data_IF_251410546799
#
_entry.id   IF_251410546799
#
_cell.length_a   1.000
_cell.length_b   1.000
_cell.length_c   1.000
_cell.angle_alpha   90.00
_cell.angle_beta   90.00
_cell.angle_gamma   90.00
#
_symmetry.space_group_name_H-M   'P 1'
#
loop_
_entity.id
_entity.type
_entity.pdbx_description
1 polymer ?
#
# COMPACT_ATOMS: atom_id res chain seq x y z
N UNK A 1 8.20 68.26 50.07
CA UNK A 1 7.89 67.49 48.97
C UNK A 1 8.69 66.04 48.46
N UNK A 2 8.62 64.97 49.86
CA UNK A 2 9.50 63.78 49.87
C UNK A 2 8.27 62.85 49.92
N UNK A 3 7.49 63.17 50.93
CA UNK A 3 6.22 61.73 50.70
C UNK A 3 5.95 61.69 49.26
N UNK A 4 5.08 62.83 48.65
CA UNK A 4 3.93 62.10 47.18
C UNK A 4 5.20 61.86 46.29
N UNK A 5 6.75 61.80 46.52
CA UNK A 5 7.64 61.18 45.60
C UNK A 5 7.54 59.74 46.03
N UNK A 6 7.78 59.40 46.90
CA UNK A 6 7.69 58.11 47.63
C UNK A 6 6.30 57.11 46.60
N UNK A 7 5.88 57.92 47.04
CA UNK A 7 4.12 57.42 46.82
C UNK A 7 4.18 57.31 45.62
N UNK A 8 4.37 58.25 44.12
CA UNK A 8 4.62 57.76 42.93
C UNK A 8 5.53 56.70 42.86
N UNK A 9 6.43 56.74 42.79
CA UNK A 9 7.79 55.81 42.99
C UNK A 9 7.38 54.47 43.45
N UNK A 10 6.38 54.21 44.76
CA UNK A 10 6.36 53.21 44.96
C UNK A 10 4.94 52.49 43.98
N UNK A 11 3.46 53.28 43.41
CA UNK A 11 2.65 53.03 42.74
C UNK A 11 3.38 52.37 40.77
N UNK A 12 4.54 53.56 40.49
CA UNK A 12 5.39 52.88 39.26
C UNK A 12 5.82 51.88 39.25
N UNK A 13 6.60 51.23 39.95
CA UNK A 13 7.08 50.07 40.60
C UNK A 13 6.21 49.37 40.87
N UNK A 14 5.19 48.99 41.12
CA UNK A 14 4.21 48.46 41.20
C UNK A 14 3.24 47.75 40.07
N UNK A 15 3.28 49.12 38.97
CA UNK A 15 2.43 49.36 37.65
C UNK A 15 3.40 48.24 36.94
N UNK A 16 4.89 48.42 36.77
CA UNK A 16 5.90 47.49 35.95
C UNK A 16 6.05 46.07 36.20
N UNK A 17 5.87 45.90 37.69
CA UNK A 17 5.81 44.33 37.92
C UNK A 17 4.85 43.46 37.55
N UNK A 18 3.31 44.49 37.47
CA UNK A 18 1.96 44.05 37.29
C UNK A 18 1.63 43.92 35.61
N UNK A 19 2.38 44.68 34.99
CA UNK A 19 2.95 44.71 33.38
C UNK A 19 3.73 43.82 32.93
N UNK A 20 5.13 43.59 33.53
CA UNK A 20 5.71 42.63 33.45
C UNK A 20 4.89 41.11 33.56
N UNK A 21 4.44 41.13 34.20
CA UNK A 21 3.54 39.68 34.98
C UNK A 21 2.52 39.39 33.98
N UNK A 22 1.87 40.12 33.68
CA UNK A 22 0.98 40.33 32.43
C UNK A 22 1.63 40.08 31.01
N UNK A 23 2.56 40.66 30.44
CA UNK A 23 2.91 40.32 29.07
C UNK A 23 3.91 39.05 29.32
N UNK A 24 4.24 38.79 30.20
CA UNK A 24 5.05 37.48 30.26
C UNK A 24 4.00 35.82 30.17
N UNK A 25 2.85 36.23 31.08
CA UNK A 25 1.76 36.01 30.67
C UNK A 25 1.41 35.48 29.37
N UNK A 26 1.46 36.63 28.77
CA UNK A 26 0.64 36.79 27.76
C UNK A 26 1.05 36.16 26.26
N UNK A 27 2.82 36.20 26.45
CA UNK A 27 4.00 35.76 25.56
C UNK A 27 3.92 34.22 25.73
N UNK A 28 4.01 33.90 27.32
CA UNK A 28 3.54 31.84 27.40
C UNK A 28 2.40 31.67 26.80
N UNK A 29 1.39 32.28 26.60
CA UNK A 29 0.23 31.71 26.03
C UNK A 29 0.28 31.64 24.59
N UNK A 30 0.82 32.97 24.51
CA UNK A 30 0.78 32.89 22.84
C UNK A 30 1.83 31.69 22.41
N UNK A 31 2.74 31.34 22.93
CA UNK A 31 3.72 30.44 22.92
C UNK A 31 3.16 29.12 22.78
N UNK A 32 2.24 28.85 23.75
CA UNK A 32 1.84 27.79 23.92
C UNK A 32 0.22 27.62 22.66
N UNK A 33 -0.10 28.63 22.28
CA UNK A 33 -1.06 28.62 21.26
C UNK A 33 0.05 28.49 20.02
N UNK A 34 1.06 28.79 19.71
CA UNK A 34 1.60 28.39 18.51
C UNK A 34 2.31 27.09 18.30
N UNK A 35 2.63 26.80 19.63
CA UNK A 35 2.78 25.19 19.72
C UNK A 35 1.97 24.01 19.52
N UNK A 36 0.85 24.32 19.68
CA UNK A 36 -0.20 23.90 19.39
C UNK A 36 -1.04 23.83 17.97
N UNK A 37 -1.17 25.19 17.16
CA UNK A 37 -0.86 25.13 16.38
C UNK A 37 0.08 24.93 15.09
N UNK A 38 1.26 24.37 15.13
CA UNK A 38 2.48 23.92 14.90
C UNK A 38 1.93 22.27 14.94
N UNK A 39 1.84 21.92 15.82
CA UNK A 39 1.51 20.25 16.13
C UNK A 39 0.26 19.94 15.26
N UNK A 40 -0.58 20.54 15.52
CA UNK A 40 -2.08 20.27 14.65
C UNK A 40 -1.43 20.75 13.07
N UNK A 41 -1.14 21.41 12.47
CA UNK A 41 -0.56 21.85 11.14
C UNK A 41 0.17 20.24 10.90
N UNK A 42 1.74 19.68 11.50
CA UNK A 42 2.19 18.64 11.48
C UNK A 42 1.27 17.77 11.30
N UNK A 43 0.16 16.85 12.28
CA UNK A 43 -0.57 16.17 12.38
C UNK A 43 -1.31 16.35 10.96
N UNK A 44 -1.97 17.50 10.40
CA UNK A 44 -2.59 17.32 9.13
C UNK A 44 -1.91 17.25 7.65
N UNK A 45 -0.64 17.84 7.74
CA UNK A 45 0.55 17.76 6.85
C UNK A 45 0.94 16.14 6.69
N UNK A 46 1.10 15.35 7.52
CA UNK A 46 1.23 14.00 8.11
C UNK A 46 0.38 13.02 7.67
N UNK A 47 -0.81 13.63 7.78
CA UNK A 47 -2.08 12.38 6.91
C UNK A 47 -1.88 12.35 5.58
N UNK A 48 -2.00 13.37 5.04
CA UNK A 48 -2.11 12.36 2.98
C UNK A 48 -0.54 12.09 2.62
N UNK A 49 0.32 12.69 3.53
CA UNK A 49 1.84 11.62 3.15
C UNK A 49 1.55 10.11 3.84
N UNK A 50 0.98 9.87 5.16
CA UNK A 50 0.69 8.39 5.09
C UNK A 50 -0.48 7.48 3.97
N UNK A 51 -1.75 8.66 3.70
CA UNK A 51 -2.14 7.98 3.05
C UNK A 51 -1.40 8.00 1.45
N UNK A 52 -0.91 8.30 1.17
CA UNK A 52 0.16 8.08 -0.62
C UNK A 52 0.89 7.19 -0.70
N UNK A 53 1.51 6.85 1.11
CA UNK A 53 2.74 5.49 1.10
C UNK A 53 1.56 4.35 1.19
N UNK A 54 0.25 4.30 2.01
CA UNK A 54 -0.49 3.28 1.70
C UNK A 54 -1.14 3.10 0.54
N UNK A 55 -1.59 3.72 -0.06
CA UNK A 55 -2.00 3.56 -1.37
C UNK A 55 -1.06 3.30 -2.83
N UNK A 56 0.27 3.29 -2.12
CA UNK A 56 1.32 3.40 -3.23
C UNK A 56 1.39 1.64 -3.17
N UNK A 57 1.48 0.94 -1.60
CA UNK A 57 1.56 -0.07 -1.51
C UNK A 57 0.64 -0.81 -1.75
N UNK A 58 -1.01 -0.50 -1.76
CA UNK A 58 -1.93 -1.03 -2.21
C UNK A 58 -1.63 -1.21 -3.90
N UNK A 59 -1.37 -0.18 -4.89
CA UNK A 59 -1.34 -0.19 -6.25
C UNK A 59 -0.33 -1.45 -6.55
N UNK A 60 0.84 -1.37 -6.02
CA UNK A 60 2.07 -2.43 -5.61
C UNK A 60 1.54 -3.63 -5.68
N UNK A 61 0.86 -3.70 -4.48
CA UNK A 61 0.28 -5.36 -4.28
C UNK A 61 -1.04 -5.73 -5.39
N UNK A 62 -1.73 -5.09 -6.23
CA UNK A 62 -2.57 -5.38 -6.89
C UNK A 62 -2.17 -5.51 -8.24
N UNK A 63 -0.91 -4.57 -8.05
CA UNK A 63 -0.50 -5.04 -9.29
C UNK A 63 0.23 -6.42 -9.81
N UNK A 64 1.16 -6.58 -8.40
CA UNK A 64 1.74 -8.65 -8.06
C UNK A 64 0.48 -9.44 -8.16
N UNK A 65 -0.40 -9.51 -7.66
CA UNK A 65 -1.82 -10.24 -7.68
C UNK A 65 -2.35 -10.13 -8.70
N UNK A 66 -2.17 -8.91 -9.66
CA UNK A 66 -3.16 -9.25 -11.27
C UNK A 66 -1.65 -10.23 -12.42
N UNK A 67 -0.65 -9.75 -11.61
CA UNK A 67 0.83 -10.38 -12.54
C UNK A 67 0.77 -12.22 -12.37
N UNK A 68 0.73 -12.27 -10.55
CA UNK A 68 0.17 -13.65 -10.29
C UNK A 68 -0.83 -14.35 -10.88
N UNK A 69 -1.84 -14.05 -11.11
CA UNK A 69 -3.14 -14.23 -11.27
C UNK A 69 -2.85 -14.51 -12.96
N UNK A 70 -2.57 -13.58 -13.78
CA UNK A 70 -1.93 -13.53 -15.44
C UNK A 70 -1.16 -14.90 -15.63
N UNK A 71 -0.14 -15.35 -14.87
CA UNK A 71 0.38 -16.35 -14.99
C UNK A 71 -0.09 -17.71 -14.57
N UNK A 72 -0.84 -17.65 -13.62
CA UNK A 72 -1.68 -18.91 -13.11
C UNK A 72 -2.86 -19.13 -14.45
N UNK A 73 -3.39 -18.22 -14.94
CA UNK A 73 -4.31 -18.31 -15.83
C UNK A 73 -3.77 -18.70 -17.26
N UNK A 74 -2.48 -18.82 -17.56
CA UNK A 74 -2.22 -18.85 -18.44
C UNK A 74 -1.83 -20.62 -18.19
N UNK A 75 -0.72 -20.77 -17.19
CA UNK A 75 -0.29 -22.24 -17.02
C UNK A 75 -1.82 -23.15 -17.01
N UNK A 76 -2.73 -22.76 -16.53
CA UNK A 76 -4.03 -23.15 -16.58
C UNK A 76 -4.60 -23.70 -17.76
N UNK A 77 -4.35 -22.82 -18.71
CA UNK A 77 -4.81 -23.00 -20.07
C UNK A 77 -4.20 -23.51 -20.85
N UNK A 78 -2.63 -23.64 -20.40
CA UNK A 78 -1.29 -24.98 -21.50
C UNK A 78 -1.97 -26.10 -20.94
N UNK A 79 -2.43 -26.44 -19.38
CA UNK A 79 -2.40 -27.48 -18.72
C UNK A 79 -3.91 -28.29 -19.13
N UNK A 80 -5.07 -27.68 -19.42
CA UNK A 80 -6.52 -27.60 -19.95
C UNK A 80 -5.80 -27.88 -21.51
N UNK A 81 -5.35 -27.49 -22.14
CA UNK A 81 -4.82 -27.88 -23.93
C UNK A 81 -3.86 -29.20 -23.58
N UNK A 82 -3.54 -29.72 -22.94
CA UNK A 82 -2.29 -30.71 -22.91
C UNK A 82 -3.30 -31.44 -22.47
N UNK A 83 -4.02 -31.70 -21.56
CA UNK A 83 -5.22 -32.37 -20.90
C UNK A 83 -6.37 -33.12 -21.72
N UNK A 84 -6.69 -31.93 -22.61
CA UNK A 84 -7.16 -32.03 -23.67
C UNK A 84 -7.02 -33.22 -25.09
N UNK A 85 -5.49 -32.11 -24.96
CA UNK A 85 -4.71 -33.18 -26.21
C UNK A 85 -4.50 -34.43 -25.85
N UNK A 86 -3.89 -35.24 -24.50
CA UNK A 86 -4.22 -36.87 -23.70
C UNK A 86 -5.66 -36.85 -23.76
N UNK A 87 -6.70 -36.40 -23.64
CA UNK A 87 -7.97 -37.26 -24.02
C UNK A 87 -8.57 -37.82 -25.50
N UNK A 88 -8.32 -36.89 -26.28
CA UNK A 88 -8.02 -37.25 -27.84
C UNK A 88 -7.64 -37.87 -27.81
N UNK A 89 -5.85 -38.21 -27.75
CA UNK A 89 -5.20 -39.25 -27.68
C UNK A 89 -5.57 -40.96 -27.47
N UNK A 90 -6.05 -40.93 -26.26
CA UNK A 90 -6.37 -42.37 -26.16
C UNK A 90 -7.47 -42.22 -26.40
N UNK A 91 -8.67 -41.91 -26.26
CA UNK A 91 -10.18 -41.66 -27.14
C UNK A 91 -9.91 -42.54 -28.33
N UNK A 92 -8.76 -41.65 -29.73
CA UNK A 92 -8.24 -42.57 -30.65
C UNK A 92 -7.70 -43.43 -31.12
N UNK A 93 -6.80 -44.06 -29.78
CA UNK A 93 -6.20 -45.12 -29.70
C UNK A 93 -7.44 -45.94 -28.70
N UNK A 94 -7.94 -45.90 -28.26
CA UNK A 94 -9.37 -47.07 -27.88
C UNK A 94 -10.17 -47.17 -29.08
N UNK A 95 -10.99 -46.40 -29.43
CA UNK A 95 -11.47 -46.65 -30.91
C UNK A 95 -10.33 -47.56 -31.94
N UNK A 96 -9.19 -47.00 -32.00
CA UNK A 96 -8.03 -48.13 -32.69
C UNK A 96 -8.45 -49.81 -32.26
N UNK A 97 -8.51 -49.50 -31.15
CA UNK A 97 -7.71 -50.85 -30.13
C UNK A 97 -8.99 -51.63 -30.15
N UNK A 98 -10.49 -50.97 -30.70
CA UNK A 98 -11.72 -51.67 -30.69
C UNK A 98 -12.17 -52.26 -32.05
N UNK A 99 -11.28 -51.81 -33.51
CA UNK A 99 -11.75 -51.85 -34.68
C UNK A 99 -10.81 -52.54 -35.68
N UNK A 100 -9.54 -52.78 -34.71
CA UNK A 100 -8.08 -52.92 -35.53
C UNK A 100 -7.69 -52.90 -36.47
N UNK A 101 -7.62 -51.29 -37.42
CA UNK A 101 -7.36 -51.19 -38.48
C UNK A 101 -5.50 -50.77 -38.57
N UNK A 102 -4.88 -51.74 -38.97
CA UNK A 102 -3.66 -51.46 -39.63
C UNK A 102 -2.60 -50.59 -38.09
N UNK A 103 -2.08 -49.82 -38.58
CA UNK A 103 -1.38 -48.85 -37.75
C UNK A 103 -1.93 -48.40 -37.03
N UNK A 104 -1.28 -47.91 -35.61
CA UNK A 104 -2.05 -46.97 -34.76
C UNK A 104 -1.97 -45.36 -34.84
N UNK A 105 -2.60 -44.66 -34.53
CA UNK A 105 -3.35 -43.53 -34.57
C UNK A 105 -1.60 -42.72 -33.75
N UNK A 106 -1.27 -41.69 -34.67
CA UNK A 106 -0.06 -40.76 -34.34
C UNK A 106 -0.73 -40.48 -33.03
N UNK A 107 0.17 -39.92 -32.31
CA UNK A 107 -0.22 -38.92 -30.56
C UNK A 107 -0.14 -37.71 -31.20
N UNK A 108 -1.32 -36.75 -30.54
CA UNK A 108 -1.13 -35.41 -30.27
C UNK A 108 0.45 -34.85 -30.73
N UNK A 109 0.33 -33.97 -31.02
CA UNK A 109 2.03 -32.99 -31.41
C UNK A 109 2.31 -32.74 -29.43
N UNK A 110 1.52 -31.90 -29.06
CA UNK A 110 1.24 -31.77 -27.84
C UNK A 110 2.07 -32.80 -26.63
N UNK A 111 1.09 -33.95 -26.94
CA UNK A 111 1.76 -35.58 -25.89
C UNK A 111 2.86 -36.02 -26.22
N UNK A 112 3.55 -35.83 -27.66
CA UNK A 112 4.41 -36.44 -27.73
C UNK A 112 5.66 -35.18 -27.72
N UNK A 113 5.40 -33.79 -27.76
CA UNK A 113 6.51 -32.93 -26.96
C UNK A 113 6.55 -33.03 -25.13
N UNK A 114 5.33 -33.07 -24.73
CA UNK A 114 5.44 -33.75 -23.48
C UNK A 114 6.42 -34.64 -23.07
N UNK A 115 6.16 -36.55 -24.00
CA UNK A 115 6.54 -37.28 -23.64
C UNK A 115 8.25 -37.00 -23.25
N UNK A 116 8.67 -35.99 -24.69
CA UNK A 116 9.98 -35.83 -24.91
C UNK A 116 11.02 -35.16 -24.08
N UNK A 117 9.75 -33.84 -23.66
CA UNK A 117 10.94 -33.06 -22.43
C UNK A 117 10.27 -33.24 -20.89
N UNK A 118 8.97 -33.31 -20.83
CA UNK A 118 8.19 -33.67 -19.18
C UNK A 118 8.24 -32.63 -19.54
N UNK A 119 7.36 -31.45 -20.31
CA UNK A 119 7.19 -30.12 -19.95
C UNK A 119 6.35 -29.53 -21.27
#
# INVERSE_FOLDING_TARGET
MTIWAGIVAVFGTVGMVVGGLFTARATTRAAAATARANEAAARAAAEPAAQQASLAVLQATVERVDTENGQLRQRQSRLESLLRAFSSTVDELYRWARSQPGVPPEPHPLVDEYNRTGV
#
